data_IF_143834149050
#
_entry.id   IF_143834149050
#
_cell.length_a   1.000
_cell.length_b   1.000
_cell.length_c   1.000
_cell.angle_alpha   90.00
_cell.angle_beta   90.00
_cell.angle_gamma   90.00
#
_symmetry.space_group_name_H-M   'P 1'
#
loop_
_entity.id
_entity.type
_entity.pdbx_description
1 polymer ?
#
# COMPACT_ATOMS: atom_id res chain seq x y z
N UNK A 1 19.67 33.09 -25.08
CA UNK A 1 18.72 32.35 -25.15
C UNK A 1 18.95 31.97 -27.05
N UNK A 2 19.05 31.10 -27.66
CA UNK A 2 18.93 30.71 -28.94
C UNK A 2 17.97 29.46 -29.27
N UNK A 3 16.61 30.19 -29.85
CA UNK A 3 15.61 29.05 -29.81
C UNK A 3 15.61 28.23 -30.62
N UNK A 4 14.57 27.06 -30.77
CA UNK A 4 15.00 25.77 -30.83
C UNK A 4 13.98 24.64 -31.68
N UNK A 5 13.86 24.31 -32.47
CA UNK A 5 12.55 23.74 -33.48
C UNK A 5 13.34 22.29 -33.80
N UNK A 6 12.08 21.21 -33.67
CA UNK A 6 12.59 20.45 -34.15
C UNK A 6 11.51 19.35 -35.41
N UNK A 7 12.36 18.89 -36.07
CA UNK A 7 11.20 18.46 -37.54
C UNK A 7 12.31 16.94 -37.77
N UNK A 8 11.15 15.81 -37.56
CA UNK A 8 11.64 14.77 -37.58
C UNK A 8 12.32 14.19 -39.24
N UNK A 9 12.06 14.79 -40.56
CA UNK A 9 11.99 14.64 -41.65
C UNK A 9 12.56 15.28 -41.91
N UNK A 10 13.56 16.24 -41.36
CA UNK A 10 14.87 16.68 -42.03
C UNK A 10 15.92 16.75 -41.17
N UNK A 11 17.13 16.60 -41.94
CA UNK A 11 18.84 16.47 -41.18
C UNK A 11 19.04 18.35 -40.88
N UNK A 12 19.92 18.43 -39.82
CA UNK A 12 19.91 17.65 -38.59
C UNK A 12 18.71 17.48 -38.06
N UNK A 13 17.82 17.08 -38.09
CA UNK A 13 16.50 17.13 -37.05
C UNK A 13 16.12 18.57 -36.18
N UNK A 14 17.17 19.30 -35.23
CA UNK A 14 17.21 20.41 -34.36
C UNK A 14 17.25 21.67 -35.79
N UNK A 15 16.84 22.58 -35.67
CA UNK A 15 17.64 23.55 -36.14
C UNK A 15 16.79 24.79 -35.16
N UNK A 16 17.55 26.21 -35.20
CA UNK A 16 17.84 27.58 -35.47
C UNK A 16 16.16 27.96 -35.23
N UNK A 17 15.49 28.12 -34.72
CA UNK A 17 14.15 28.66 -34.57
C UNK A 17 14.28 30.46 -34.34
N UNK A 18 14.53 30.55 -35.47
CA UNK A 18 14.22 32.38 -36.17
C UNK A 18 13.06 33.35 -35.77
N UNK A 19 12.34 32.87 -35.63
CA UNK A 19 11.21 33.78 -35.50
C UNK A 19 10.66 33.25 -33.82
N UNK A 20 11.30 32.51 -33.61
CA UNK A 20 10.71 32.03 -31.84
C UNK A 20 9.49 31.52 -32.12
N UNK A 21 9.01 30.77 -32.87
CA UNK A 21 7.36 30.06 -33.15
C UNK A 21 7.37 28.55 -32.48
N UNK A 22 8.24 28.33 -32.57
CA UNK A 22 8.34 26.62 -31.69
C UNK A 22 8.35 25.48 -32.98
N UNK A 23 8.21 25.79 -33.88
CA UNK A 23 8.22 25.01 -35.09
C UNK A 23 9.63 25.05 -35.79
N UNK A 24 9.43 24.39 -37.09
CA UNK A 24 11.16 24.48 -38.20
C UNK A 24 10.01 24.81 -39.43
N UNK A 25 9.77 25.83 -39.58
CA UNK A 25 9.37 26.77 -41.08
C UNK A 25 10.08 25.73 -42.21
N UNK A 26 9.42 26.49 -43.66
CA UNK A 26 10.00 26.14 -44.81
C UNK A 26 11.96 26.45 -44.83
N UNK A 27 12.23 28.13 -44.48
CA UNK A 27 13.12 28.33 -44.30
C UNK A 27 14.46 28.12 -43.20
N UNK A 28 13.71 27.93 -42.61
CA UNK A 28 15.02 27.36 -41.30
C UNK A 28 15.04 25.82 -41.73
N UNK A 29 14.35 24.99 -42.31
CA UNK A 29 14.74 23.43 -42.25
C UNK A 29 15.67 23.18 -43.54
N UNK A 30 16.85 23.87 -43.53
CA UNK A 30 18.34 23.90 -43.91
C UNK A 30 19.46 23.88 -43.21
N UNK A 31 20.77 22.97 -43.51
CA UNK A 31 21.80 22.48 -42.92
C UNK A 31 22.29 23.14 -42.23
N UNK A 32 22.46 24.51 -42.85
CA UNK A 32 23.05 25.58 -42.69
C UNK A 32 22.51 26.04 -41.62
N UNK A 33 21.27 26.17 -41.08
CA UNK A 33 20.58 26.46 -39.96
C UNK A 33 20.50 25.03 -38.50
N UNK A 34 21.03 24.32 -39.19
CA UNK A 34 21.44 23.49 -37.98
C UNK A 34 21.64 23.78 -36.23
N UNK A 35 20.65 23.17 -35.64
CA UNK A 35 20.98 23.88 -34.33
C UNK A 35 22.48 24.10 -33.73
N UNK A 36 23.25 24.86 -33.02
CA UNK A 36 24.50 24.66 -33.11
C UNK A 36 24.41 25.04 -31.52
N UNK A 37 23.94 25.77 -30.50
CA UNK A 37 23.87 26.49 -29.11
C UNK A 37 23.66 25.38 -28.18
N UNK A 38 24.34 23.87 -28.23
CA UNK A 38 23.93 22.98 -27.43
C UNK A 38 24.68 23.25 -26.06
N UNK A 39 24.02 22.79 -24.66
CA UNK A 39 24.56 22.60 -23.50
C UNK A 39 24.26 21.40 -23.29
N UNK A 40 25.28 20.99 -22.30
CA UNK A 40 25.10 19.05 -21.94
C UNK A 40 23.95 18.55 -21.39
N UNK A 41 23.21 19.48 -20.58
CA UNK A 41 21.84 19.55 -20.71
C UNK A 41 20.51 19.56 -21.71
N UNK A 42 20.71 20.09 -22.76
CA UNK A 42 19.92 20.05 -23.38
C UNK A 42 20.39 19.26 -24.91
N UNK A 43 21.45 18.44 -25.13
CA UNK A 43 21.82 17.50 -25.50
C UNK A 43 20.98 16.58 -25.27
N UNK A 44 21.62 15.90 -24.11
CA UNK A 44 20.76 15.00 -22.91
C UNK A 44 19.10 14.82 -23.58
N UNK A 45 18.58 15.78 -23.37
CA UNK A 45 17.59 16.08 -23.59
C UNK A 45 16.58 15.79 -24.85
N UNK A 46 17.22 16.76 -26.03
CA UNK A 46 17.21 16.69 -27.32
C UNK A 46 17.34 15.12 -27.84
N UNK A 47 18.64 14.54 -27.61
CA UNK A 47 18.61 12.89 -27.99
C UNK A 47 17.76 12.31 -27.52
N UNK A 48 16.87 11.81 -26.37
CA UNK A 48 16.56 11.12 -25.75
C UNK A 48 14.99 11.62 -26.26
N UNK A 49 14.41 12.57 -26.55
CA UNK A 49 13.31 13.09 -27.68
C UNK A 49 13.63 12.72 -29.27
N UNK A 50 15.12 12.75 -29.53
CA UNK A 50 14.80 12.48 -31.11
C UNK A 50 15.07 10.80 -30.79
N UNK A 51 15.18 10.04 -29.83
CA UNK A 51 15.11 8.50 -29.87
C UNK A 51 13.65 8.25 -29.81
N UNK A 52 12.74 8.88 -28.43
CA UNK A 52 11.26 8.90 -28.48
C UNK A 52 10.40 8.73 -30.27
N UNK A 53 10.57 9.76 -30.69
CA UNK A 53 10.01 9.95 -32.31
C UNK A 53 10.82 9.51 -33.34
N UNK A 54 11.97 8.53 -32.64
CA UNK A 54 12.62 8.23 -34.12
C UNK A 54 12.15 6.22 -33.93
N UNK A 55 11.97 5.73 -33.00
CA UNK A 55 11.20 4.71 -32.65
C UNK A 55 9.37 4.58 -32.92
N UNK A 56 8.67 4.43 -34.00
CA UNK A 56 7.60 4.97 -34.25
C UNK A 56 6.54 3.47 -33.46
N UNK A 57 7.28 2.21 -33.29
CA UNK A 57 7.01 1.04 -32.36
C UNK A 57 7.31 1.39 -31.22
N UNK A 58 7.80 2.72 -30.25
CA UNK A 58 7.89 2.38 -28.72
C UNK A 58 6.84 2.68 -27.81
N UNK A 59 5.88 2.85 -28.53
CA UNK A 59 4.65 2.30 -27.60
C UNK A 59 4.83 0.77 -27.32
N UNK A 60 5.39 0.15 -28.59
CA UNK A 60 4.78 -1.26 -28.03
C UNK A 60 6.04 -2.03 -27.92
N UNK A 61 7.06 -1.55 -28.31
CA UNK A 61 8.36 -2.09 -27.95
C UNK A 61 8.80 -2.05 -25.96
N UNK A 62 8.94 -0.80 -26.06
CA UNK A 62 9.09 -0.38 -24.59
C UNK A 62 8.80 0.98 -23.51
N UNK A 63 7.53 1.31 -24.02
CA UNK A 63 6.95 2.65 -23.61
C UNK A 63 7.36 3.48 -22.40
N UNK A 64 7.43 2.40 -21.07
CA UNK A 64 7.95 2.48 -20.04
C UNK A 64 9.71 3.30 -19.87
N UNK A 65 10.39 2.42 -20.99
CA UNK A 65 11.93 2.83 -21.26
C UNK A 65 11.88 4.35 -21.79
N UNK A 66 10.45 4.82 -22.73
CA UNK A 66 10.78 5.70 -23.12
C UNK A 66 9.96 7.10 -22.07
N UNK A 67 8.84 6.70 -21.75
CA UNK A 67 8.18 7.35 -20.43
C UNK A 67 9.23 7.65 -19.84
N UNK A 68 10.26 6.88 -19.27
CA UNK A 68 11.57 7.50 -18.09
C UNK A 68 12.48 8.77 -18.75
N UNK A 69 12.66 8.11 -20.35
CA UNK A 69 13.66 8.89 -21.13
C UNK A 69 13.44 10.49 -20.94
N UNK A 70 12.29 10.59 -21.20
CA UNK A 70 11.24 11.78 -21.73
C UNK A 70 10.85 12.69 -20.17
N UNK A 71 10.42 11.85 -18.94
CA UNK A 71 9.95 12.57 -17.78
C UNK A 71 11.32 12.79 -17.48
N UNK A 72 12.68 12.27 -17.15
CA UNK A 72 13.67 12.46 -16.35
C UNK A 72 14.38 13.85 -17.58
N UNK A 73 14.29 13.65 -18.62
CA UNK A 73 14.72 15.29 -19.45
C UNK A 73 14.01 16.13 -19.03
N UNK A 74 12.73 16.62 -19.08
CA UNK A 74 11.82 17.16 -18.81
C UNK A 74 11.94 17.73 -17.59
N UNK A 75 11.97 17.05 -16.14
CA UNK A 75 12.59 17.06 -14.87
C UNK A 75 13.86 18.27 -14.67
N UNK A 76 14.83 17.59 -15.73
CA UNK A 76 16.12 17.88 -16.00
C UNK A 76 16.24 19.43 -15.88
N UNK A 77 15.40 19.63 -17.64
CA UNK A 77 14.64 20.66 -18.06
C UNK A 77 14.36 21.94 -17.00
N UNK A 78 13.56 21.39 -16.48
CA UNK A 78 12.57 22.34 -15.25
C UNK A 78 13.60 23.04 -14.28
N UNK A 79 14.58 22.22 -14.15
CA UNK A 79 15.22 23.09 -13.27
C UNK A 79 15.92 24.47 -13.42
N UNK A 80 15.90 24.58 -14.91
CA UNK A 80 16.90 25.91 -15.76
C UNK A 80 15.89 26.62 -16.44
N UNK A 81 14.99 26.07 -16.73
CA UNK A 81 14.08 26.85 -17.98
C UNK A 81 12.89 27.95 -16.93
N UNK A 82 12.30 29.18 -17.19
CA UNK A 82 11.85 30.23 -16.79
C UNK A 82 10.23 29.65 -16.70
N UNK A 83 9.82 28.44 -17.61
CA UNK A 83 8.62 28.25 -17.46
C UNK A 83 8.01 26.77 -17.29
N UNK A 84 8.46 25.61 -15.97
CA UNK A 84 8.40 24.86 -15.99
C UNK A 84 7.43 24.38 -16.56
N UNK A 85 7.47 22.67 -17.33
CA UNK A 85 6.45 22.06 -17.89
C UNK A 85 5.42 21.57 -16.42
N UNK A 86 4.07 21.58 -16.70
CA UNK A 86 3.68 21.03 -15.26
C UNK A 86 3.99 19.38 -15.33
N UNK A 87 4.33 18.62 -14.23
CA UNK A 87 4.89 17.22 -14.69
C UNK A 87 3.88 16.47 -13.10
N UNK A 88 2.96 17.25 -12.62
CA UNK A 88 2.14 16.90 -11.23
C UNK A 88 1.20 15.45 -11.86
N UNK A 89 1.05 15.39 -12.85
CA UNK A 89 -0.23 14.20 -13.50
C UNK A 89 0.94 13.17 -14.33
N UNK A 90 2.30 13.28 -14.51
CA UNK A 90 2.72 12.65 -14.91
C UNK A 90 3.66 11.75 -14.35
N UNK A 91 3.39 10.23 -14.49
CA UNK A 91 4.41 9.50 -13.67
C UNK A 91 5.18 8.48 -14.31
N UNK A 92 6.24 8.80 -13.77
CA UNK A 92 7.94 8.15 -14.22
C UNK A 92 7.99 6.42 -13.55
N UNK A 93 7.00 6.43 -12.50
CA UNK A 93 7.24 4.77 -12.47
C UNK A 93 5.50 4.20 -12.56
N UNK A 94 5.40 3.23 -13.04
CA UNK A 94 4.87 2.01 -12.86
C UNK A 94 3.94 2.30 -11.41
N UNK A 95 1.88 1.75 -11.67
CA UNK A 95 1.60 1.62 -10.46
C UNK A 95 1.89 0.28 -9.81
N UNK A 96 1.61 0.27 -8.40
CA UNK A 96 2.04 -1.08 -7.42
C UNK A 96 2.65 -1.68 -7.46
N UNK A 97 1.71 -3.40 -8.03
CA UNK A 97 2.43 -4.69 -8.10
C UNK A 97 3.69 -3.93 -9.34
N UNK A 98 3.33 -3.52 -10.60
CA UNK A 98 4.06 -3.11 -11.27
C UNK A 98 5.79 -1.95 -11.20
N UNK A 99 5.66 -1.73 -10.06
CA UNK A 99 6.55 -0.33 -9.64
C UNK A 99 7.82 -1.37 -9.47
N UNK A 100 8.49 -1.71 -10.44
CA UNK A 100 10.13 -2.15 -10.17
C UNK A 100 10.95 -1.41 -9.27
N UNK A 101 10.71 0.01 -9.12
CA UNK A 101 11.67 0.72 -8.82
C UNK A 101 11.49 1.07 -7.01
N UNK A 102 10.43 0.80 -7.00
CA UNK A 102 10.18 0.70 -5.28
C UNK A 102 10.54 -0.46 -4.11
N UNK A 103 10.56 0.01 -2.77
CA UNK A 103 11.04 -0.60 -1.89
C UNK A 103 10.53 -2.14 -1.59
N UNK A 104 9.27 -2.21 -2.11
CA UNK A 104 8.76 -3.64 -2.52
C UNK A 104 9.31 -5.13 -2.72
N UNK A 105 10.12 -4.15 -4.17
CA UNK A 105 11.07 -5.18 -4.98
C UNK A 105 12.61 -4.64 -5.06
N UNK A 106 12.88 -3.60 -4.26
CA UNK A 106 14.70 -3.34 -4.18
C UNK A 106 15.22 -3.68 -2.98
N UNK A 107 14.23 -4.19 -1.53
CA UNK A 107 14.94 -4.19 -0.30
C UNK A 107 15.95 -5.21 -0.45
N UNK A 108 16.07 -6.16 -0.65
CA UNK A 108 16.92 -7.36 -1.33
C UNK A 108 18.45 -6.99 -2.31
N UNK A 109 18.06 -6.13 -3.36
CA UNK A 109 18.83 -5.99 -4.42
C UNK A 109 20.80 -5.99 -3.40
N UNK A 110 20.71 -5.80 -2.61
CA UNK A 110 22.47 -5.95 -1.93
C UNK A 110 22.81 -7.65 -1.30
N UNK A 111 21.32 -8.08 -1.18
CA UNK A 111 21.12 -9.55 -0.39
C UNK A 111 21.29 -10.60 -2.30
N UNK A 112 20.86 -9.80 -3.57
CA UNK A 112 20.68 -10.85 -4.46
C UNK A 112 19.91 -12.08 -4.49
N UNK A 113 18.81 -11.94 -3.10
CA UNK A 113 17.71 -12.55 -3.67
C UNK A 113 16.74 -12.04 -2.32
N UNK A 114 15.26 -12.53 -2.48
CA UNK A 114 14.03 -12.34 -2.09
C UNK A 114 14.09 -13.10 -0.93
N UNK A 115 14.51 -13.17 0.52
CA UNK A 115 14.40 -14.46 1.40
C UNK A 115 13.08 -14.89 1.15
N UNK A 116 13.05 -16.22 1.86
CA UNK A 116 12.24 -17.39 1.67
C UNK A 116 10.54 -16.88 2.38
N UNK A 117 11.04 -16.05 3.39
CA UNK A 117 10.16 -15.69 4.72
C UNK A 117 9.04 -14.24 3.51
N UNK A 118 9.98 -13.85 2.33
CA UNK A 118 9.14 -12.60 1.72
C UNK A 118 8.66 -12.53 0.40
N UNK A 119 9.94 -14.33 -0.29
CA UNK A 119 9.16 -14.05 -1.30
C UNK A 119 8.10 -14.71 -2.11
N UNK A 120 7.19 -15.17 -1.23
CA UNK A 120 5.52 -15.41 -1.82
C UNK A 120 5.33 -13.58 -2.52
N UNK A 121 5.37 -12.71 -1.54
CA UNK A 121 4.75 -11.60 -1.64
C UNK A 121 5.62 -10.14 -2.79
N UNK A 122 6.92 -10.59 -2.59
CA UNK A 122 7.75 -9.81 -3.34
C UNK A 122 8.66 -10.12 -4.43
N UNK A 123 8.45 -11.22 -5.00
CA UNK A 123 9.21 -11.88 -6.06
C UNK A 123 8.03 -12.25 -7.49
N UNK A 124 8.44 -12.48 -8.46
CA UNK A 124 7.84 -12.59 -9.46
C UNK A 124 7.15 -14.73 -9.50
N UNK A 125 7.75 -14.87 -9.19
CA UNK A 125 7.74 -16.44 -8.67
C UNK A 125 7.33 -17.19 -7.73
N UNK A 126 7.73 -16.41 -6.72
CA UNK A 126 7.32 -17.16 -5.04
C UNK A 126 5.54 -17.31 -5.26
N UNK A 127 5.06 -16.22 -5.75
CA UNK A 127 3.45 -17.05 -5.66
C UNK A 127 3.25 -18.12 -6.69
N UNK A 128 3.43 -18.14 -7.74
CA UNK A 128 3.23 -19.30 -8.18
C UNK A 128 3.73 -20.50 -7.46
N UNK A 129 4.89 -20.85 -6.79
CA UNK A 129 5.77 -21.49 -6.28
C UNK A 129 4.71 -22.03 -5.37
N UNK A 130 4.55 -21.08 -4.67
CA UNK A 130 3.59 -21.29 -3.00
C UNK A 130 2.02 -22.12 -3.50
N UNK A 131 1.21 -21.55 -4.74
CA UNK A 131 0.45 -21.69 -5.19
C UNK A 131 0.27 -23.70 -5.50
N UNK A 132 1.16 -23.83 -6.16
CA UNK A 132 1.84 -25.54 -6.57
C UNK A 132 2.18 -25.95 -5.54
N UNK A 133 2.91 -25.96 -5.01
CA UNK A 133 2.81 -26.57 -3.57
C UNK A 133 2.04 -26.69 -2.52
N UNK A 134 1.23 -26.05 -2.75
CA UNK A 134 -0.30 -25.67 -1.65
C UNK A 134 -0.67 -26.80 -2.16
N UNK A 135 -1.08 -26.62 -3.75
CA UNK A 135 -1.84 -28.06 -4.26
C UNK A 135 -1.36 -29.88 -4.10
N UNK A 136 -0.42 -29.54 -3.68
CA UNK A 136 0.37 -30.81 -3.36
C UNK A 136 0.45 -30.84 -1.44
N UNK A 137 0.06 -30.31 -1.18
CA UNK A 137 0.14 -30.57 0.23
C UNK A 137 -1.38 -31.27 1.05
N UNK A 138 -1.24 -31.74 1.77
CA UNK A 138 -2.38 -32.59 2.82
C UNK A 138 -3.23 -31.55 3.21
N UNK A 139 -3.23 -30.38 3.15
CA UNK A 139 -4.59 -29.38 3.91
C UNK A 139 -4.67 -28.38 2.29
N UNK A 140 -4.61 -28.93 1.16
CA UNK A 140 -4.45 -28.21 -0.13
C UNK A 140 -4.22 -26.71 -0.04
N UNK A 141 -3.84 -25.91 1.21
CA UNK A 141 -3.64 -24.43 0.86
C UNK A 141 -2.32 -24.11 1.81
N UNK A 142 -1.53 -25.08 2.13
CA UNK A 142 -0.26 -24.60 2.62
C UNK A 142 0.95 -24.75 1.71
N UNK A 143 1.56 -23.92 1.06
CA UNK A 143 2.45 -23.55 0.36
C UNK A 143 3.69 -23.64 0.98
N UNK A 144 4.90 -24.09 0.13
CA UNK A 144 6.44 -23.47 0.23
C UNK A 144 6.90 -22.36 0.07
N UNK A 145 7.43 -21.71 0.77
CA UNK A 145 8.34 -20.92 0.15
C UNK A 145 9.68 -21.26 0.20
N UNK A 146 11.00 -20.66 -0.34
CA UNK A 146 12.33 -20.58 -0.49
C UNK A 146 12.47 -18.88 -1.39
N UNK A 147 14.04 -18.97 -1.07
CA UNK A 147 14.39 -17.57 -1.66
C UNK A 147 13.85 -17.91 -2.93
N UNK A 148 13.65 -16.59 -3.23
CA UNK A 148 13.54 -15.91 -5.30
C UNK A 148 14.62 -15.22 -5.57
N UNK A 149 15.23 -14.75 -6.42
CA UNK A 149 15.45 -14.29 -7.40
C UNK A 149 15.08 -12.61 -7.27
N UNK A 150 15.46 -11.88 -7.30
CA UNK A 150 15.02 -10.27 -7.15
C UNK A 150 14.54 -9.98 -8.26
N UNK A 151 12.94 -9.31 -8.30
CA UNK A 151 12.44 -9.14 -9.88
C UNK A 151 12.09 -8.11 -9.81
N UNK A 152 11.97 -7.15 -10.73
CA UNK A 152 11.20 -6.35 -11.40
C UNK A 152 9.74 -6.19 -11.80
N UNK A 153 9.18 -5.75 -10.13
CA UNK A 153 8.18 -6.18 -9.95
C UNK A 153 7.34 -7.39 -10.06
N UNK A 154 6.02 -7.39 -9.85
CA UNK A 154 5.09 -8.99 -10.53
C UNK A 154 5.36 -8.98 -11.75
N UNK A 155 5.41 -10.33 -12.61
CA UNK A 155 5.59 -10.51 -13.69
C UNK A 155 3.45 -10.82 -14.17
N UNK A 156 3.19 -11.33 -15.74
CA UNK A 156 1.84 -11.80 -15.73
C UNK A 156 2.17 -13.19 -15.28
N UNK A 157 2.95 -14.03 -15.22
CA UNK A 157 2.84 -15.24 -14.42
C UNK A 157 2.73 -15.13 -12.71
N UNK A 158 2.78 -14.33 -12.38
CA UNK A 158 2.55 -14.18 -10.75
C UNK A 158 1.53 -14.31 -10.42
N UNK A 159 0.24 -14.11 -11.54
CA UNK A 159 -1.21 -14.04 -10.99
C UNK A 159 -1.68 -14.86 -11.98
N UNK A 160 -1.19 -15.25 -13.16
CA UNK A 160 -1.92 -16.18 -14.29
C UNK A 160 -0.91 -17.33 -14.63
N UNK A 161 -1.69 -18.43 -14.61
CA UNK A 161 -1.19 -19.75 -15.38
C UNK A 161 -0.66 -19.94 -16.91
N UNK A 162 0.20 -19.21 -17.07
CA UNK A 162 0.52 -19.43 -18.47
C UNK A 162 0.22 -20.95 -19.15
N UNK A 163 0.27 -21.78 -18.24
CA UNK A 163 0.37 -23.36 -19.00
C UNK A 163 -1.68 -23.76 -19.21
N UNK A 164 -2.06 -22.46 -18.90
CA UNK A 164 -4.05 -21.93 -18.81
C UNK A 164 -4.25 -21.17 -19.92
N UNK A 165 -3.23 -20.97 -20.72
CA UNK A 165 -4.03 -19.90 -21.96
C UNK A 165 -3.71 -18.47 -21.33
N UNK A 166 -2.79 -18.27 -20.20
CA UNK A 166 -2.88 -17.30 -19.05
C UNK A 166 -3.91 -17.13 -18.56
N UNK A 167 -4.87 -17.99 -18.20
CA UNK A 167 -5.98 -17.73 -17.01
C UNK A 167 -5.30 -17.17 -15.75
N UNK A 168 -5.97 -16.23 -14.88
CA UNK A 168 -6.06 -16.38 -13.33
C UNK A 168 -5.57 -18.16 -12.73
N UNK A 169 -4.81 -17.91 -11.80
CA UNK A 169 -4.43 -18.90 -10.91
C UNK A 169 -6.17 -19.35 -10.18
N UNK A 170 -6.92 -20.40 -10.07
CA UNK A 170 -7.81 -21.09 -9.54
C UNK A 170 -7.57 -21.17 -8.10
N UNK A 171 -7.83 -20.71 -7.42
CA UNK A 171 -7.74 -21.10 -5.73
C UNK A 171 -8.86 -21.11 -5.10
N UNK A 172 -9.17 -22.44 -4.75
CA UNK A 172 -10.36 -22.51 -4.04
C UNK A 172 -10.50 -22.20 -2.29
N UNK A 173 -9.79 -22.31 -1.59
CA UNK A 173 -9.71 -21.31 -0.72
C UNK A 173 -8.04 -20.80 -0.10
N UNK A 174 -7.65 -20.11 0.87
CA UNK A 174 -7.02 -19.34 1.54
C UNK A 174 -6.59 -19.34 3.13
N UNK A 175 -5.34 -19.96 2.91
CA UNK A 175 -5.06 -20.12 4.68
C UNK A 175 -4.93 -18.70 5.25
N UNK A 176 -5.60 -18.11 6.15
CA UNK A 176 -4.92 -16.73 6.97
C UNK A 176 -4.12 -17.22 7.99
N UNK A 177 -3.52 -15.86 8.60
CA UNK A 177 -2.37 -16.02 9.91
C UNK A 177 -3.41 -16.98 11.05
N UNK A 178 -4.74 -16.48 10.85
CA UNK A 178 -5.26 -17.11 12.30
C UNK A 178 -5.60 -18.70 11.95
N UNK A 179 -5.53 -19.29 11.10
CA UNK A 179 -5.81 -20.68 11.02
C UNK A 179 -6.78 -21.12 9.73
N UNK A 180 -7.52 -19.97 9.71
CA UNK A 180 -8.97 -19.99 9.06
C UNK A 180 -8.67 -20.41 7.41
N UNK A 181 -9.55 -20.92 6.91
CA UNK A 181 -9.51 -21.07 5.59
C UNK A 181 -10.77 -20.56 4.80
N UNK A 182 -10.64 -19.55 4.13
CA UNK A 182 -11.55 -18.61 3.90
C UNK A 182 -11.66 -18.27 2.13
N UNK A 183 -12.84 -17.85 1.33
CA UNK A 183 -12.61 -17.81 -0.23
C UNK A 183 -13.96 -16.89 -0.05
N UNK A 184 -13.51 -16.15 -1.50
CA UNK A 184 -14.95 -16.04 -2.16
C UNK A 184 -15.69 -16.39 -2.97
N UNK A 185 -15.83 -17.93 -2.72
CA UNK A 185 -15.79 -18.96 -3.91
C UNK A 185 -15.15 -19.55 -4.45
N UNK A 186 -15.22 -20.91 -4.95
CA UNK A 186 -14.22 -21.90 -5.61
C UNK A 186 -13.80 -21.07 -6.68
N UNK A 187 -12.81 -20.91 -6.82
CA UNK A 187 -11.85 -20.89 -8.35
C UNK A 187 -12.40 -19.24 -8.13
N UNK A 188 -12.69 -18.22 -7.45
CA UNK A 188 -12.93 -16.84 -7.81
C UNK A 188 -11.41 -16.57 -7.53
N UNK A 189 -10.99 -15.08 -8.96
CA UNK A 189 -10.31 -14.74 -9.13
C UNK A 189 -9.54 -14.04 -7.99
N UNK A 190 -10.19 -13.63 -7.04
CA UNK A 190 -9.87 -12.59 -5.98
C UNK A 190 -9.09 -13.15 -4.88
N UNK A 191 -9.41 -14.64 -4.92
CA UNK A 191 -8.89 -15.67 -3.43
C UNK A 191 -6.97 -15.82 -4.03
N UNK A 192 -6.70 -15.25 -5.31
CA UNK A 192 -5.09 -14.80 -5.77
C UNK A 192 -4.53 -13.70 -4.83
N UNK A 193 -5.84 -12.85 -4.86
CA UNK A 193 -5.23 -11.29 -4.26
C UNK A 193 -4.96 -11.26 -2.96
N UNK A 194 -6.01 -12.53 -2.08
CA UNK A 194 -5.74 -12.24 -0.46
C UNK A 194 -4.84 -13.91 0.39
N UNK A 195 -4.41 -13.98 -0.90
CA UNK A 195 -2.53 -15.11 -0.32
C UNK A 195 -2.06 -14.23 -0.38
N UNK A 196 -1.83 -12.56 -0.54
CA UNK A 196 -0.79 -11.64 -0.19
C UNK A 196 -1.23 -10.61 0.33
N UNK A 197 -3.11 -10.17 0.75
CA UNK A 197 -3.40 -9.42 1.32
C UNK A 197 -4.31 -9.58 2.07
N UNK A 198 -3.63 -10.52 3.12
CA UNK A 198 -4.41 -11.65 4.54
C UNK A 198 -3.56 -11.32 5.76
N UNK A 199 -2.58 -10.08 5.45
CA UNK A 199 -1.53 -10.28 6.80
C UNK A 199 -0.92 -11.10 6.99
N UNK A 200 0.22 -10.86 7.98
CA UNK A 200 1.23 -11.68 8.51
C UNK A 200 1.15 -12.10 9.91
N UNK A 201 0.11 -11.37 10.81
CA UNK A 201 -0.28 -11.74 11.93
C UNK A 201 -1.83 -11.82 12.09
N UNK A 202 -2.09 -12.16 13.60
CA UNK A 202 -3.56 -12.40 13.87
C UNK A 202 -3.84 -12.30 15.13
N UNK A 203 -5.11 -12.20 15.63
CA UNK A 203 -5.38 -12.43 16.99
C UNK A 203 -4.98 -13.48 18.48
N UNK A 204 -4.97 -14.30 17.19
CA UNK A 204 -3.79 -16.02 17.23
C UNK A 204 -2.12 -15.80 17.73
N UNK A 205 -1.94 -15.17 16.66
CA UNK A 205 -0.48 -14.65 17.18
C UNK A 205 0.05 -13.72 17.78
N UNK A 206 -0.89 -12.24 18.22
CA UNK A 206 -0.60 -11.58 19.44
C UNK A 206 -1.04 -12.32 20.81
N UNK A 207 -2.26 -13.22 20.65
CA UNK A 207 -2.33 -14.41 22.04
C UNK A 207 -1.23 -15.26 22.38
N UNK A 208 -0.53 -16.04 21.40
CA UNK A 208 0.44 -16.94 21.08
C UNK A 208 1.97 -16.03 21.85
N UNK A 209 1.93 -14.58 21.07
CA UNK A 209 3.14 -13.77 21.95
C UNK A 209 2.70 -13.23 23.65
N UNK A 210 1.98 -12.98 23.97
CA UNK A 210 1.24 -12.51 25.50
C UNK A 210 1.66 -13.87 26.74
N UNK A 211 0.48 -15.28 26.13
CA UNK A 211 0.47 -16.10 26.84
C UNK A 211 -0.37 -15.62 27.69
N UNK A 212 0.13 -16.27 29.36
CA UNK A 212 -1.01 -15.86 30.48
C UNK A 212 -0.52 -14.68 30.76
N UNK A 213 0.52 -13.91 30.73
CA UNK A 213 0.77 -12.76 31.66
C UNK A 213 -0.32 -11.89 31.59
N UNK A 214 -0.37 -11.36 32.99
CA UNK A 214 -0.84 -10.24 33.53
C UNK A 214 -0.51 -8.76 32.60
N UNK A 215 -2.05 -8.54 32.33
CA UNK A 215 -2.16 -7.32 31.24
C UNK A 215 -1.54 -6.09 31.29
N UNK A 216 -0.93 -5.80 32.45
CA UNK A 216 -0.08 -4.74 33.11
C UNK A 216 1.46 -4.92 33.00
N UNK A 217 1.82 -5.85 33.44
CA UNK A 217 3.17 -6.45 33.29
C UNK A 217 3.61 -6.24 32.60
N UNK A 218 4.82 -5.98 32.69
CA UNK A 218 6.01 -5.94 31.46
C UNK A 218 6.66 -7.43 30.91
N UNK A 219 6.81 -7.97 29.96
CA UNK A 219 7.34 -9.03 29.61
C UNK A 219 8.50 -9.14 29.21
N UNK A 220 9.38 -9.80 30.01
CA UNK A 220 10.59 -9.86 29.26
C UNK A 220 11.11 -10.25 27.97
N UNK A 221 10.96 -9.64 27.08
CA UNK A 221 11.91 -10.12 25.56
C UNK A 221 10.57 -10.36 24.59
N UNK A 222 9.13 -9.38 25.13
CA UNK A 222 8.18 -9.14 24.33
C UNK A 222 8.59 -8.55 23.83
N UNK A 223 8.07 -8.64 22.09
CA UNK A 223 8.10 -7.62 20.78
C UNK A 223 7.23 -7.54 20.13
N UNK A 224 7.11 -6.03 19.59
CA UNK A 224 5.78 -5.80 19.08
C UNK A 224 5.51 -6.72 17.43
N UNK A 225 4.53 -7.28 17.48
CA UNK A 225 3.78 -7.94 16.23
C UNK A 225 3.22 -7.14 15.02
N UNK A 226 4.25 -6.74 14.37
CA UNK A 226 3.55 -6.06 12.93
C UNK A 226 2.44 -7.25 11.77
N UNK A 227 1.78 -6.65 11.69
CA UNK A 227 0.87 -7.77 10.54
C UNK A 227 1.41 -7.02 9.95
N UNK A 228 2.04 -6.67 9.13
CA UNK A 228 2.26 -6.27 7.98
C UNK A 228 1.41 -5.81 7.06
N UNK A 229 2.19 -5.21 5.70
CA UNK A 229 1.06 -4.06 4.77
C UNK A 229 -0.01 -4.80 4.65
N UNK A 230 -1.16 -4.06 4.17
CA UNK A 230 -2.48 -4.27 2.96
C UNK A 230 -3.28 -5.67 3.74
N UNK A 231 -3.35 -5.83 5.24
CA UNK A 231 -4.55 -6.47 5.09
C UNK A 231 -5.79 -6.48 5.13
N UNK A 232 -5.97 -6.43 3.75
CA UNK A 232 -7.66 -5.70 3.12
C UNK A 232 -8.73 -7.11 3.50
N UNK A 233 -7.46 -8.19 3.03
CA UNK A 233 -8.19 -9.73 2.58
C UNK A 233 -9.36 -9.85 4.41
N UNK A 234 -7.95 -9.73 5.27
CA UNK A 234 -8.34 -9.97 6.61
C UNK A 234 -9.54 -9.12 7.13
N UNK A 235 -9.37 -7.54 6.77
CA UNK A 235 -10.38 -6.62 7.12
C UNK A 235 -11.57 -7.04 6.78
N UNK A 236 -11.34 -7.37 5.16
CA UNK A 236 -12.90 -7.55 4.77
C UNK A 236 -14.02 -8.63 5.30
N UNK A 237 -13.05 -9.99 5.63
CA UNK A 237 -13.52 -11.29 6.32
C UNK A 237 -13.75 -10.76 8.05
N UNK A 238 -13.76 -9.51 8.39
CA UNK A 238 -13.80 -9.56 9.80
C UNK A 238 -13.17 -10.89 11.14
N UNK A 239 -14.18 -11.14 11.71
CA UNK A 239 -14.20 -12.35 13.23
C UNK A 239 -13.72 -14.02 12.20
N UNK A 240 -14.06 -14.01 11.00
CA UNK A 240 -13.62 -15.05 10.47
C UNK A 240 -12.10 -15.07 10.13
N UNK A 241 -11.37 -13.78 9.75
CA UNK A 241 -10.41 -13.75 9.54
C UNK A 241 -9.34 -13.57 10.75
N UNK A 242 -9.69 -12.74 11.72
CA UNK A 242 -9.05 -12.47 13.04
C UNK A 242 -7.69 -11.45 12.95
N UNK A 243 -7.75 -10.86 11.93
CA UNK A 243 -6.93 -10.09 11.57
C UNK A 243 -6.45 -9.32 12.70
N UNK A 244 -7.42 -8.24 12.88
CA UNK A 244 -7.15 -7.14 14.21
C UNK A 244 -7.03 -8.27 14.68
N UNK A 245 -6.48 -7.71 16.15
CA UNK A 245 -6.87 -8.34 17.58
C UNK A 245 -8.44 -7.87 18.04
N UNK A 246 -8.97 -8.97 18.40
CA UNK A 246 -10.26 -9.17 19.30
C UNK A 246 -10.20 -9.39 20.43
N UNK A 247 -10.80 -8.95 21.33
CA UNK A 247 -11.14 -9.02 22.82
C UNK A 247 -11.86 -10.14 23.28
N UNK A 248 -11.32 -11.46 24.33
CA UNK A 248 -12.38 -12.88 24.38
C UNK A 248 -13.29 -12.15 25.09
N UNK A 249 -13.83 -11.22 25.32
CA UNK A 249 -15.21 -10.89 26.25
C UNK A 249 -16.18 -10.58 24.71
N UNK A 250 -15.46 -10.31 23.77
CA UNK A 250 -16.79 -9.37 23.02
C UNK A 250 -16.90 -10.02 21.55
N UNK A 251 -17.99 -9.42 20.79
CA UNK A 251 -18.31 -10.41 19.67
C UNK A 251 -18.19 -8.65 18.28
N UNK A 252 -17.68 -9.44 17.46
CA UNK A 252 -17.29 -8.93 16.15
C UNK A 252 -17.63 -8.92 15.20
N UNK A 253 -18.34 -8.52 14.13
CA UNK A 253 -18.82 -8.54 12.61
C UNK A 253 -17.72 -9.89 11.86
N UNK A 254 -18.63 -10.39 10.93
CA UNK A 254 -17.85 -11.19 10.04
C UNK A 254 -17.95 -10.46 8.87
N UNK A 255 -17.85 -11.16 7.97
CA UNK A 255 -17.24 -10.33 6.71
C UNK A 255 -17.81 -9.65 6.02
N UNK A 256 -17.41 -8.22 5.34
CA UNK A 256 -18.63 -7.65 4.63
C UNK A 256 -19.84 -7.74 4.09
N UNK A 257 -21.30 -7.06 4.15
CA UNK A 257 -22.42 -7.62 3.04
C UNK A 257 -22.22 -7.16 1.73
N UNK A 258 -20.88 -6.84 1.24
CA UNK A 258 -20.55 -6.54 0.27
C UNK A 258 -20.16 -8.02 -0.52
N UNK A 259 -19.28 -8.96 0.61
CA UNK A 259 -19.02 -10.50 -0.08
C UNK A 259 -20.52 -11.20 -0.34
N UNK A 260 -21.74 -10.83 0.23
CA UNK A 260 -23.00 -11.67 0.46
C UNK A 260 -23.54 -11.01 -1.26
N UNK A 261 -22.96 -10.18 -1.15
CA UNK A 261 -23.17 -9.84 -2.64
C UNK A 261 -22.68 -10.33 -3.99
N UNK A 262 -21.72 -10.86 -3.60
CA UNK A 262 -20.86 -11.49 -4.39
C UNK A 262 -19.94 -10.54 -4.81
N UNK A 263 -19.27 -9.27 -4.52
CA UNK A 263 -18.77 -8.49 -4.55
C UNK A 263 -17.08 -8.82 -4.25
N UNK A 264 -15.97 -8.53 -4.87
CA UNK A 264 -14.68 -9.24 -4.36
C UNK A 264 -13.62 -7.71 -4.75
N UNK A 265 -12.25 -8.26 -4.70
CA UNK A 265 -11.59 -7.46 -4.94
C UNK A 265 -11.17 -6.61 -6.22
N UNK A 266 -11.46 -7.67 -7.61
CA UNK A 266 -11.75 -7.21 -8.87
C UNK A 266 -13.04 -6.62 -8.94
N UNK A 267 -13.81 -6.51 -8.36
CA UNK A 267 -14.94 -5.31 -8.17
C UNK A 267 -14.91 -4.49 -8.10
N UNK A 268 -14.03 -4.10 -7.46
CA UNK A 268 -13.55 -2.42 -6.80
C UNK A 268 -12.67 -2.12 -7.68
N UNK A 269 -11.52 -2.79 -7.60
CA UNK A 269 -9.98 -2.46 -8.15
C UNK A 269 -9.85 -3.22 -9.51
N UNK A 270 -9.47 -2.05 -10.31
CA UNK A 270 -8.68 -1.98 -11.64
C UNK A 270 -7.47 -3.53 -11.24
N UNK A 271 -7.68 -4.48 -11.85
CA UNK A 271 -6.39 -5.65 -11.19
C UNK A 271 -4.73 -5.22 -11.73
N UNK A 272 -4.90 -4.75 -13.30
CA UNK A 272 -3.94 -3.88 -13.90
C UNK A 272 -3.26 -2.73 -13.74
N UNK A 273 -4.40 -1.83 -13.48
CA UNK A 273 -4.41 -0.18 -12.68
C UNK A 273 -3.48 0.21 -11.62
N UNK A 274 -4.09 -0.69 -11.04
CA UNK A 274 -4.36 -1.17 -9.01
C UNK A 274 -4.68 0.31 -8.65
N UNK A 275 -5.63 0.91 -9.48
CA UNK A 275 -6.57 2.33 -8.79
C UNK A 275 -7.86 1.27 -8.66
N UNK A 276 -8.55 2.17 -7.60
CA UNK A 276 -10.11 2.07 -7.89
C UNK A 276 -11.49 2.60 -8.66
N UNK A 277 -12.22 1.37 -9.27
CA UNK A 277 -13.39 2.21 -9.66
C UNK A 277 -14.54 2.56 -8.77
N UNK A 278 -14.15 4.25 -8.76
CA UNK A 278 -14.98 4.80 -8.10
C UNK A 278 -16.57 5.13 -8.39
N UNK A 279 -16.54 4.84 -9.54
CA UNK A 279 -17.84 4.83 -10.53
C UNK A 279 -18.91 3.92 -10.02
N UNK A 280 -18.56 2.71 -9.73
CA UNK A 280 -19.38 1.74 -9.63
C UNK A 280 -20.50 1.56 -8.14
N UNK A 281 -19.56 2.44 -7.13
CA UNK A 281 -20.43 2.79 -5.86
C UNK A 281 -21.62 3.94 -6.23
N UNK A 282 -21.87 4.48 -7.21
CA UNK A 282 -22.85 5.35 -7.25
C UNK A 282 -24.19 4.73 -7.67
N UNK A 283 -24.05 3.58 -7.99
CA UNK A 283 -24.98 2.82 -8.64
C UNK A 283 -26.04 2.22 -7.16
N UNK A 284 -25.07 1.90 -5.66
CA UNK A 284 -25.85 1.66 -4.95
C UNK A 284 -26.38 2.36 -3.83
N UNK A 285 -24.70 3.64 -4.13
CA UNK A 285 -24.96 4.83 -2.82
C UNK A 285 -25.26 6.13 -2.65
N UNK A 286 -26.38 6.38 -3.72
CA UNK A 286 -27.49 7.34 -3.70
C UNK A 286 -26.26 8.21 -5.06
N UNK A 287 -25.80 8.02 -5.97
CA UNK A 287 -24.94 8.83 -6.97
C UNK A 287 -23.53 9.26 -6.23
N UNK A 288 -23.16 8.51 -4.96
CA UNK A 288 -21.92 8.53 -4.23
C UNK A 288 -21.08 8.57 -5.35
N UNK A 289 -19.35 8.76 -5.49
CA UNK A 289 -18.35 8.10 -6.02
C UNK A 289 -17.12 8.21 -5.10
N UNK A 290 -17.19 9.26 -4.39
CA UNK A 290 -16.18 9.12 -3.43
C UNK A 290 -16.05 8.15 -2.13
N UNK A 291 -15.45 6.89 -1.68
CA UNK A 291 -15.46 6.18 -0.58
C UNK A 291 -15.60 7.06 1.03
N UNK A 292 -14.41 7.73 1.09
CA UNK A 292 -14.88 8.23 1.96
C UNK A 292 -16.09 9.34 2.19
N UNK A 293 -16.94 9.38 1.31
CA UNK A 293 -18.21 10.23 1.82
C UNK A 293 -19.42 9.34 1.97
N UNK A 294 -19.06 7.81 1.25
CA UNK A 294 -20.11 7.14 1.64
C UNK A 294 -20.49 6.18 3.27
N UNK A 295 -21.88 6.58 3.54
CA UNK A 295 -22.46 6.56 4.71
C UNK A 295 -23.45 5.63 4.63
N UNK A 296 -23.78 4.83 5.36
CA UNK A 296 -25.12 3.72 5.60
C UNK A 296 -25.37 3.44 7.02
N UNK A 297 -26.64 4.77 7.37
CA UNK A 297 -27.04 4.73 8.42
C UNK A 297 -26.93 6.08 8.83
N UNK A 298 -27.25 6.54 9.77
CA UNK A 298 -27.04 7.79 10.60
C UNK A 298 -26.40 8.21 11.92
N UNK A 299 -25.87 6.46 12.62
CA UNK A 299 -25.51 6.32 14.03
C UNK A 299 -24.32 6.84 13.93
N UNK A 300 -24.21 8.00 14.67
CA UNK A 300 -22.60 8.79 15.08
C UNK A 300 -22.26 8.27 15.68
N UNK A 301 -20.80 6.91 15.44
CA UNK A 301 -20.43 6.14 16.41
C UNK A 301 -19.25 6.77 16.97
N UNK A 302 -18.17 7.90 16.75
CA UNK A 302 -17.09 8.11 17.00
C UNK A 302 -17.66 9.28 18.38
N UNK A 303 -18.76 9.86 18.47
CA UNK A 303 -19.36 10.75 19.30
C UNK A 303 -19.70 12.25 19.18
N UNK A 304 -18.79 13.13 17.72
CA UNK A 304 -18.53 14.29 17.50
C UNK A 304 -19.58 14.56 17.35
N UNK A 305 -20.60 14.11 17.05
CA UNK A 305 -22.07 14.84 16.57
C UNK A 305 -22.29 15.25 14.99
N UNK A 306 -21.75 14.49 14.50
CA UNK A 306 -21.55 14.99 13.00
C UNK A 306 -22.27 13.56 12.34
N UNK A 307 -23.54 13.40 11.88
CA UNK A 307 -24.31 12.19 11.30
C UNK A 307 -24.29 12.18 9.66
N UNK A 308 -23.37 13.44 9.07
CA UNK A 308 -23.55 13.31 7.97
C UNK A 308 -22.12 13.01 7.28
N UNK A 309 -20.99 12.67 8.12
CA UNK A 309 -19.80 12.51 7.21
C UNK A 309 -19.64 11.11 6.54
N UNK A 310 -19.11 10.43 6.30
CA UNK A 310 -19.01 9.13 5.91
C UNK A 310 -18.26 8.35 6.78
N UNK A 311 -18.01 7.03 6.69
CA UNK A 311 -17.50 5.83 7.33
C UNK A 311 -16.10 6.08 7.63
N UNK A 312 -15.23 6.94 6.61
CA UNK A 312 -13.97 7.42 6.60
C UNK A 312 -13.86 8.40 8.15
N UNK A 313 -14.76 9.55 8.31
CA UNK A 313 -14.64 10.05 9.26
C UNK A 313 -14.88 9.74 10.65
N UNK A 314 -15.52 8.89 10.36
CA UNK A 314 -16.28 7.78 11.61
C UNK A 314 -14.95 7.29 12.77
N UNK A 315 -13.85 6.24 11.07
CA UNK A 315 -13.04 5.44 11.84
C UNK A 315 -11.58 6.73 12.31
N UNK A 316 -11.65 7.49 11.44
CA UNK A 316 -10.67 8.38 11.91
C UNK A 316 -10.18 9.08 13.23
N UNK A 317 -11.57 9.40 13.56
CA UNK A 317 -11.91 10.10 15.05
C UNK A 317 -11.59 8.94 16.19
N UNK A 318 -11.55 7.76 16.10
CA UNK A 318 -11.00 6.66 16.54
C UNK A 318 -9.72 6.40 17.08
N UNK A 319 -9.09 6.43 15.96
CA UNK A 319 -7.67 6.21 15.53
C UNK A 319 -7.01 7.59 16.50
N UNK A 320 -7.47 8.65 15.90
CA UNK A 320 -7.04 9.82 16.40
C UNK A 320 -6.77 9.78 18.12
N UNK A 321 -7.53 9.37 18.41
CA UNK A 321 -8.03 9.06 20.03
C UNK A 321 -7.24 7.71 20.92
N UNK A 322 -7.26 6.70 20.02
CA UNK A 322 -6.09 5.75 20.28
C UNK A 322 -4.74 6.15 20.30
N UNK A 323 -4.06 6.58 19.88
CA UNK A 323 -2.78 6.80 19.83
C UNK A 323 -1.97 7.71 21.56
N UNK A 324 -2.71 9.06 21.40
CA UNK A 324 -2.92 9.37 22.50
C UNK A 324 -3.03 8.67 24.04
N UNK A 325 -3.95 7.40 23.56
CA UNK A 325 -4.76 6.42 25.21
C UNK A 325 -3.05 5.39 25.31
N UNK A 326 -2.60 5.13 24.16
CA UNK A 326 -1.36 4.39 24.21
C UNK A 326 -0.66 4.99 24.77
N UNK A 327 -0.29 6.26 24.47
CA UNK A 327 0.86 7.10 24.98
C UNK A 327 0.99 7.20 26.23
N UNK A 328 0.15 7.66 26.87
CA UNK A 328 -0.40 7.75 27.98
C UNK A 328 -0.16 6.90 29.18
N UNK A 329 -0.90 5.74 28.72
CA UNK A 329 -0.33 4.15 29.14
C UNK A 329 0.52 3.98 29.73
N UNK A 330 1.47 4.16 28.40
CA UNK A 330 2.84 3.57 28.26
C UNK A 330 3.38 4.77 29.20
N UNK A 331 2.98 5.56 29.55
CA UNK A 331 3.55 6.71 30.75
C UNK A 331 3.38 6.62 32.13
N UNK A 332 2.07 6.40 32.24
CA UNK A 332 1.24 6.40 33.13
C UNK A 332 1.54 5.23 34.10
N UNK A 333 1.20 3.85 33.06
CA UNK A 333 1.06 2.62 34.34
C UNK A 333 2.50 1.90 33.78
N UNK A 334 3.36 2.10 33.23
CA UNK A 334 4.70 1.43 32.68
C UNK A 334 5.80 2.44 33.43
N UNK A 335 5.77 3.53 32.87
CA UNK A 335 6.77 4.54 33.04
C UNK A 335 7.84 4.88 31.85
N UNK A 336 7.22 4.28 30.58
CA UNK A 336 8.45 4.22 29.86
C UNK A 336 7.83 4.85 28.36
N UNK A 337 7.62 6.20 28.06
CA UNK A 337 6.75 6.93 27.33
C UNK A 337 7.18 6.19 26.12
N UNK A 338 6.35 6.05 24.85
CA UNK A 338 5.61 5.61 23.91
C UNK A 338 5.52 6.50 22.77
N UNK A 339 6.13 6.19 21.45
CA UNK A 339 5.79 7.15 20.31
C UNK A 339 5.62 6.28 18.87
N UNK A 340 5.25 6.36 18.23
CA UNK A 340 5.13 6.16 16.78
C UNK A 340 5.54 6.99 15.97
N UNK A 341 5.62 6.05 14.67
CA UNK A 341 6.06 6.60 13.56
C UNK A 341 5.78 5.57 12.41
N UNK A 342 5.23 6.30 11.46
CA UNK A 342 4.61 5.37 10.36
C UNK A 342 5.84 4.54 9.55
N UNK A 343 6.59 5.67 9.04
CA UNK A 343 7.93 5.50 8.21
C UNK A 343 8.95 4.73 8.15
N UNK A 344 9.14 4.30 10.07
CA UNK A 344 10.68 3.51 10.21
C UNK A 344 10.53 2.09 11.25
N UNK A 345 10.87 1.01 10.90
CA UNK A 345 10.34 -0.01 11.41
C UNK A 345 11.39 0.02 12.15
N UNK A 346 10.75 -0.58 13.71
CA UNK A 346 9.71 -1.45 14.17
C UNK A 346 8.16 -0.29 14.95
N UNK A 347 8.11 0.38 14.21
CA UNK A 347 6.98 1.64 14.24
C UNK A 347 7.09 2.16 15.57
N UNK A 348 7.64 1.67 16.53
CA UNK A 348 7.57 2.26 18.18
C UNK A 348 8.37 2.52 18.72
N UNK A 349 8.94 3.43 19.33
CA UNK A 349 10.08 4.14 19.92
C UNK A 349 10.09 4.33 21.44
N UNK A 350 11.06 4.46 22.02
CA UNK A 350 10.86 5.43 23.35
C UNK A 350 10.95 6.48 23.46
N UNK A 351 10.17 7.11 23.65
CA UNK A 351 9.11 8.91 23.49
C UNK A 351 10.12 9.60 25.07
N UNK A 352 11.72 9.59 24.92
CA UNK A 352 12.40 10.11 26.04
C UNK A 352 12.30 11.43 26.45
N UNK A 353 12.37 12.30 25.87
CA UNK A 353 11.62 13.73 26.06
C UNK A 353 10.04 13.35 27.09
N UNK A 354 9.36 12.79 26.50
CA UNK A 354 7.88 12.54 26.78
C UNK A 354 7.16 13.74 25.84
N UNK A 355 7.58 14.15 24.93
CA UNK A 355 6.93 15.09 23.74
C UNK A 355 5.39 14.67 23.03
N UNK A 356 5.39 13.20 22.96
CA UNK A 356 4.61 12.64 22.07
C UNK A 356 5.06 12.50 20.72
N UNK A 357 6.15 13.05 20.13
CA UNK A 357 6.50 13.44 18.92
C UNK A 357 7.69 12.09 18.53
N UNK A 358 7.42 11.18 16.89
CA UNK A 358 8.73 10.55 17.01
C UNK A 358 10.09 11.69 16.48
N UNK A 359 10.75 12.08 17.63
CA UNK A 359 12.20 13.07 16.88
C UNK A 359 12.92 11.66 16.44
N UNK A 360 13.70 12.65 15.22
CA UNK A 360 15.03 11.61 15.12
C UNK A 360 15.85 11.07 15.55
N UNK A 361 16.53 11.52 17.11
CA UNK A 361 17.02 11.19 17.92
C UNK A 361 16.42 9.93 18.39
N UNK A 362 15.18 9.76 18.41
CA UNK A 362 14.30 8.69 19.63
C UNK A 362 14.53 7.22 18.30
N UNK A 363 14.60 7.99 16.97
CA UNK A 363 14.24 6.71 15.73
C UNK A 363 15.54 6.00 15.52
N UNK A 364 16.01 5.69 16.48
CA UNK A 364 17.25 4.57 16.28
C UNK A 364 17.04 3.08 17.27
N UNK A 365 18.21 2.18 17.16
CA UNK A 365 18.14 1.01 17.89
C UNK A 365 18.41 1.29 19.31
N UNK A 366 18.65 2.19 19.73
CA UNK A 366 18.60 2.23 21.26
C UNK A 366 17.45 2.58 21.57
N UNK A 367 17.20 3.58 20.88
CA UNK A 367 15.32 4.16 21.48
C UNK A 367 14.03 2.80 21.00
N UNK A 368 14.39 2.03 20.64
CA UNK A 368 13.43 0.38 20.93
C UNK A 368 12.36 0.32 21.59
N UNK A 369 11.18 0.18 21.33
CA UNK A 369 10.33 -0.15 22.40
C UNK A 369 10.53 -0.93 22.89
N UNK A 370 10.86 -1.46 24.24
CA UNK A 370 11.08 -2.72 24.81
C UNK A 370 10.50 -3.13 26.10
N UNK A 371 9.26 -2.31 26.36
CA UNK A 371 8.55 -2.43 27.58
C UNK A 371 7.08 -2.81 27.62
N UNK A 372 7.00 -4.26 26.89
CA UNK A 372 5.62 -4.21 26.50
C UNK A 372 4.75 -5.24 27.27
N UNK A 373 3.73 -4.25 27.71
CA UNK A 373 3.03 -5.15 28.30
C UNK A 373 1.70 -5.91 27.33
N UNK A 374 1.09 -6.98 27.54
CA UNK A 374 -0.22 -7.46 26.85
C UNK A 374 -0.94 -6.48 26.98
N UNK A 375 -1.73 -5.50 27.68
CA UNK A 375 -2.81 -4.53 27.33
C UNK A 375 -2.16 -3.43 26.21
N UNK A 376 -0.44 -3.22 26.69
CA UNK A 376 -0.69 -2.11 25.35
C UNK A 376 -0.02 -3.03 23.96
N UNK A 377 0.45 -4.01 23.75
CA UNK A 377 0.75 -4.85 23.00
C UNK A 377 -0.44 -5.10 21.77
N UNK A 378 -1.88 -4.91 22.70
CA UNK A 378 -2.86 -5.33 22.03
C UNK A 378 -3.78 -3.98 21.16
N UNK A 379 -3.72 -2.84 22.15
CA UNK A 379 -4.00 -1.54 21.65
C UNK A 379 -3.10 -1.04 20.56
N UNK A 380 -1.13 -1.45 20.62
CA UNK A 380 -0.77 -0.86 19.34
C UNK A 380 -0.44 -1.79 18.13
N UNK A 381 -1.41 -3.05 18.12
CA UNK A 381 -0.96 -3.96 17.26
C UNK A 381 -3.06 -3.08 16.71
N UNK A 382 -3.44 -3.38 17.30
CA UNK A 382 -4.88 -2.31 16.29
C UNK A 382 -4.75 -1.01 15.81
N UNK A 383 -4.06 -0.50 16.68
CA UNK A 383 -3.84 1.23 15.83
C UNK A 383 -2.69 0.58 14.06
N UNK A 384 -1.44 0.22 14.64
CA UNK A 384 -0.78 -0.34 13.81
C UNK A 384 -1.83 -1.17 12.30
N UNK A 385 -2.15 -2.18 12.75
CA UNK A 385 -3.43 -2.62 11.49
C UNK A 385 -4.15 -2.20 11.14
N UNK A 386 -4.90 -0.86 11.46
CA UNK A 386 -5.78 0.32 10.59
C UNK A 386 -5.11 1.19 9.58
N UNK A 387 -3.55 1.75 10.83
CA UNK A 387 -2.78 2.45 9.66
C UNK A 387 -1.60 1.40 8.26
N UNK A 388 -1.71 0.39 8.50
CA UNK A 388 -1.25 -0.25 7.34
C UNK A 388 -2.52 -1.32 6.20
N UNK A 389 -4.28 -0.40 6.38
CA UNK A 389 -4.87 -0.95 5.40
C UNK A 389 -5.61 0.15 5.43
N UNK A 390 -5.23 0.92 4.63
CA UNK A 390 -5.86 2.37 4.17
C UNK A 390 -7.06 2.37 3.71
N UNK A 391 -7.87 1.32 3.44
CA UNK A 391 -8.90 0.89 3.08
C UNK A 391 -10.06 0.37 4.11
N UNK A 392 -9.40 0.53 5.11
CA UNK A 392 -10.21 -0.15 6.27
C UNK A 392 -11.53 0.28 6.70
N UNK A 393 -11.71 1.53 6.29
CA UNK A 393 -13.00 1.96 6.51
C UNK A 393 -14.36 1.43 5.36
N UNK A 394 -13.80 0.79 4.31
CA UNK A 394 -14.26 1.01 2.98
C UNK A 394 -14.23 -0.98 2.84
N UNK A 395 -13.38 -1.26 3.38
CA UNK A 395 -13.30 -3.21 3.64
C UNK A 395 -14.22 -3.23 4.51
N UNK A 396 -13.93 -2.89 6.03
CA UNK A 396 -14.91 -3.70 7.01
C UNK A 396 -15.21 -2.38 8.50
N UNK A 397 -15.58 -1.16 7.52
CA UNK A 397 -15.52 -0.29 8.49
C UNK A 397 -16.02 -0.34 9.84
N UNK A 398 -17.12 -0.85 9.90
CA UNK A 398 -17.84 -1.19 11.08
C UNK A 398 -17.19 -2.38 11.90
N UNK A 399 -16.57 -3.33 11.48
CA UNK A 399 -15.30 -4.35 12.31
C UNK A 399 -14.11 -3.83 13.12
N UNK A 400 -13.35 -2.28 12.16
CA UNK A 400 -12.81 -1.50 12.70
C UNK A 400 -13.00 -0.45 13.64
N UNK A 401 -14.37 0.16 13.94
CA UNK A 401 -15.08 0.79 15.11
C UNK A 401 -14.84 -0.51 15.93
N UNK A 402 -15.53 -1.43 16.12
CA UNK A 402 -15.69 -2.31 17.15
C UNK A 402 -14.28 -2.33 17.57
N UNK A 403 -13.34 -3.58 16.55
CA UNK A 403 -11.82 -3.05 17.03
C UNK A 403 -11.37 -1.98 17.47
N UNK A 404 -11.34 -0.88 17.29
CA UNK A 404 -10.57 0.39 17.60
C UNK A 404 -11.57 0.99 19.04
N UNK A 405 -12.60 0.58 18.93
CA UNK A 405 -13.50 1.03 20.22
C UNK A 405 -13.12 -0.20 21.83
N UNK A 406 -12.86 -1.07 21.75
CA UNK A 406 -12.21 -1.82 22.40
C UNK A 406 -10.79 -2.08 23.03
N UNK A 407 -9.85 -1.63 21.67
CA UNK A 407 -8.94 -0.99 22.28
C UNK A 407 -8.63 0.33 22.71
N UNK A 408 -9.23 1.21 23.02
CA UNK A 408 -10.00 2.65 23.72
C UNK A 408 -10.02 1.86 24.82
N UNK A 409 -10.70 1.35 24.83
CA UNK A 409 -11.57 1.20 26.44
C UNK A 409 -10.52 0.34 27.19
N UNK A 410 -10.07 -1.10 26.31
CA UNK A 410 -9.30 -1.14 27.11
C UNK A 410 -7.52 -0.45 27.90
N UNK A 411 -7.21 -0.27 26.75
CA UNK A 411 -6.06 0.78 27.17
C UNK A 411 -6.38 2.07 28.30
N UNK A 412 -7.60 2.27 28.53
CA UNK A 412 -7.92 3.37 29.37
C UNK A 412 -8.30 4.59 28.91
N UNK A 413 -8.43 5.04 27.39
CA UNK A 413 -9.16 5.82 26.81
C UNK A 413 -10.82 6.39 27.46
N UNK A 414 -11.28 7.21 26.85
CA UNK A 414 -12.31 7.50 27.14
C UNK A 414 -13.24 7.36 26.05
N UNK A 415 -14.48 6.65 25.96
CA UNK A 415 -15.39 6.02 25.11
C UNK A 415 -16.44 6.84 25.17
N UNK A 416 -16.49 7.80 26.27
CA UNK A 416 -17.85 8.55 26.59
C UNK A 416 -18.39 9.22 25.22
N UNK A 417 -20.04 9.08 25.15
CA UNK A 417 -20.25 9.44 24.05
C UNK A 417 -20.25 8.79 22.47
N UNK A 418 -19.39 7.39 22.42
CA UNK A 418 -18.57 6.94 21.25
C UNK A 418 -20.32 5.77 21.61
N UNK A 419 -20.02 5.46 20.63
CA UNK A 419 -21.18 4.55 19.74
C UNK A 419 -20.59 3.23 19.55
N UNK A 420 -20.43 1.74 20.07
CA UNK A 420 -19.61 0.67 19.40
C UNK A 420 -20.58 -0.12 18.20
N UNK A 421 -20.52 -0.25 17.28
CA UNK A 421 -21.91 -0.89 16.17
C UNK A 421 -21.50 -2.34 16.48
#
# INVERSE_FOLDING_TARGET
NAPIAYNPDAYPYFFGDTNDNGTVDEEEANSDNGYASWTGRLLKAAYNYQLSVKDPGAFAHNAKYIIELLYDSTADLNTVISSPVDLSAAHRTDAGHFAATELAFRDWDGDGEVPASCSKCHSATGLPLFIKEAAASSDGVTGVTIAQPVSQGFQCVTCHDVTAEFAPFSIAEVKFPSGAKLTFGEGAPANVCILCHQGRQSTVSVNSAIGDAEPDTVVEGLTFRNPHYFGAGATLFGTEAKGAYEYADKTYLGHHPHVDLGQNCTTCHNVHELGINTELCAACHGGATDPEKIRMGTTDYDGDGDTTEGMAGEVATFVEKLLPAIQAYASGTIGTPIVYDAGTYPYYFIDANANGVADPEELTRDGLYVTWTPRLLRAAYNYQWFQKDPGAFTHNGKYMLQVLYDSLADIGGDVTGMTRP
#
